data_IF_315637597612
#
_entry.id   IF_315637597612
#
_cell.length_a   1.000
_cell.length_b   1.000
_cell.length_c   1.000
_cell.angle_alpha   90.00
_cell.angle_beta   90.00
_cell.angle_gamma   90.00
#
_symmetry.space_group_name_H-M   'P 1'
#
loop_
_entity.id
_entity.type
_entity.pdbx_description
1 polymer ?
#
# COMPACT_ATOMS: atom_id res chain seq x y z
N UNK A 1 14.95 5.76 -4.57
CA UNK A 1 14.50 4.71 -5.42
C UNK A 1 13.12 5.41 -6.52
N UNK A 2 13.25 4.96 -7.61
CA UNK A 2 11.74 5.55 -8.54
C UNK A 2 10.88 5.01 -8.24
N UNK A 3 9.93 5.01 -8.01
CA UNK A 3 8.21 4.68 -7.86
C UNK A 3 7.71 4.85 -9.08
N UNK A 4 7.34 3.43 -9.25
CA UNK A 4 6.61 3.77 -10.69
C UNK A 4 4.84 4.16 -10.64
N UNK A 5 4.44 4.86 -11.19
CA UNK A 5 3.10 5.41 -11.19
C UNK A 5 2.23 4.44 -11.75
N UNK A 6 1.48 3.62 -10.91
CA UNK A 6 0.35 2.59 -11.56
C UNK A 6 -1.18 3.86 -11.23
N UNK A 7 -1.83 3.23 -12.37
CA UNK A 7 -3.33 3.80 -12.68
C UNK A 7 -4.05 2.78 -12.02
N UNK A 8 -5.09 2.88 -11.51
CA UNK A 8 -6.30 1.99 -10.93
C UNK A 8 -7.84 2.23 -11.09
N UNK A 9 -8.38 1.28 -11.30
CA UNK A 9 -9.73 1.46 -10.97
C UNK A 9 -10.66 -0.02 -10.24
N UNK A 10 -11.98 0.34 -10.15
CA UNK A 10 -13.04 -0.77 -9.32
C UNK A 10 -14.06 -0.99 -10.56
N UNK A 11 -14.27 -2.03 -10.94
CA UNK A 11 -15.47 -2.40 -11.42
C UNK A 11 -16.19 -3.64 -11.29
N UNK A 12 -17.54 -3.75 -11.98
CA UNK A 12 -17.76 -4.70 -11.84
C UNK A 12 -17.49 -5.77 -12.90
N UNK A 13 -18.33 -7.15 -12.80
CA UNK A 13 -17.81 -8.23 -14.23
C UNK A 13 -16.29 -9.54 -13.84
N UNK A 14 -16.24 -9.79 -14.63
CA UNK A 14 -15.08 -10.93 -14.80
C UNK A 14 -13.59 -10.42 -15.12
N UNK A 15 -12.41 -11.04 -14.54
CA UNK A 15 -11.34 -10.71 -14.74
C UNK A 15 -11.32 -10.84 -16.67
N UNK A 16 -10.64 -9.86 -16.71
CA UNK A 16 -10.30 -9.75 -18.84
C UNK A 16 -9.05 -9.78 -19.12
N UNK A 17 -7.81 -9.85 -18.12
CA UNK A 17 -6.22 -9.96 -18.25
C UNK A 17 -6.13 -8.50 -18.62
N UNK A 18 -6.61 -6.92 -18.46
CA UNK A 18 -5.98 -6.03 -19.08
C UNK A 18 -5.28 -4.90 -18.06
N UNK A 19 -4.23 -6.19 -17.03
CA UNK A 19 -3.54 -5.55 -16.06
C UNK A 19 -3.55 -6.66 -14.88
N UNK A 20 -2.86 -5.95 -14.06
CA UNK A 20 -2.96 -7.00 -12.62
C UNK A 20 -4.05 -6.73 -12.12
N UNK A 21 -5.02 -7.63 -12.00
CA UNK A 21 -6.18 -7.98 -11.32
C UNK A 21 -6.90 -8.53 -10.30
N UNK A 22 -7.64 -8.31 -9.57
CA UNK A 22 -7.95 -8.76 -7.72
C UNK A 22 -8.97 -8.89 -8.03
N UNK A 23 -9.90 -9.67 -7.19
CA UNK A 23 -11.30 -10.14 -6.49
C UNK A 23 -11.12 -9.36 -5.34
N UNK A 24 -11.70 -8.44 -4.91
CA UNK A 24 -12.04 -7.69 -3.81
C UNK A 24 -13.01 -8.79 -2.97
N UNK A 25 -13.27 -8.86 -1.92
CA UNK A 25 -13.87 -9.54 -0.80
C UNK A 25 -15.44 -9.12 -0.82
N UNK A 26 -15.34 -7.93 -1.96
CA UNK A 26 -16.94 -7.34 -1.96
C UNK A 26 -17.57 -8.03 -3.59
N UNK A 27 -16.50 -9.25 -3.86
CA UNK A 27 -16.92 -9.33 -5.41
C UNK A 27 -16.73 -8.14 -6.47
N UNK A 28 -16.03 -7.19 -6.30
CA UNK A 28 -15.20 -6.19 -7.28
C UNK A 28 -14.06 -6.62 -8.13
N UNK A 29 -13.83 -6.05 -8.82
CA UNK A 29 -12.39 -6.05 -9.35
C UNK A 29 -12.18 -5.13 -9.40
N UNK A 30 -10.70 -4.91 -8.60
CA UNK A 30 -9.63 -4.20 -8.63
C UNK A 30 -8.55 -3.96 -9.48
N UNK A 31 -8.03 -3.06 -10.74
CA UNK A 31 -7.87 -3.51 -11.74
C UNK A 31 -6.24 -1.99 -12.01
N UNK A 32 -5.07 -2.66 -12.08
CA UNK A 32 -4.22 -1.67 -11.84
C UNK A 32 -3.17 -1.78 -13.62
N UNK A 33 -2.99 -0.88 -13.78
CA UNK A 33 -1.78 -0.62 -14.71
C UNK A 33 -1.16 0.36 -14.62
N UNK A 34 -0.04 0.27 -16.04
CA UNK A 34 0.86 1.48 -16.51
C UNK A 34 0.38 1.76 -17.70
N UNK A 35 0.86 3.51 -18.04
CA UNK A 35 0.54 3.85 -19.24
C UNK A 35 -1.04 3.98 -19.44
N UNK A 36 -1.81 3.78 -20.85
CA UNK A 36 -3.06 3.74 -21.39
C UNK A 36 -4.17 2.86 -20.68
N UNK A 37 -5.05 3.74 -20.57
CA UNK A 37 -6.10 3.22 -19.70
C UNK A 37 -6.84 1.97 -20.46
N UNK A 38 -7.43 0.92 -19.90
CA UNK A 38 -7.85 -0.36 -20.54
C UNK A 38 -9.23 0.73 -21.18
N UNK A 39 -9.60 0.10 -22.49
CA UNK A 39 -10.55 0.72 -22.90
C UNK A 39 -12.55 -0.34 -22.72
N UNK A 40 -13.09 0.17 -22.73
CA UNK A 40 -14.52 -0.65 -22.36
C UNK A 40 -14.61 -0.99 -21.72
N UNK A 41 -13.87 -0.43 -20.57
CA UNK A 41 -14.83 -0.95 -19.28
C UNK A 41 -15.19 0.54 -18.42
N UNK A 42 -16.27 0.09 -17.46
CA UNK A 42 -17.24 1.58 -16.71
C UNK A 42 -16.80 1.51 -15.76
N UNK A 43 -16.03 2.00 -15.45
CA UNK A 43 -15.39 2.14 -13.69
C UNK A 43 -16.14 2.76 -12.50
N UNK A 44 -16.07 2.01 -11.79
CA UNK A 44 -16.99 2.25 -10.64
C UNK A 44 -16.23 3.52 -9.93
N UNK A 45 -14.82 3.40 -9.82
CA UNK A 45 -14.19 4.43 -9.05
C UNK A 45 -12.70 4.69 -9.73
N UNK A 46 -11.81 5.49 -9.65
CA UNK A 46 -10.79 5.49 -10.13
C UNK A 46 -9.84 6.02 -9.02
N UNK A 47 -8.31 5.05 -9.06
CA UNK A 47 -7.42 5.51 -8.12
C UNK A 47 -5.86 5.38 -8.48
N UNK A 48 -4.95 5.80 -7.92
CA UNK A 48 -3.52 6.23 -8.16
C UNK A 48 -3.15 5.14 -7.07
N UNK A 49 -1.64 4.82 -7.60
CA UNK A 49 -0.76 4.24 -6.57
C UNK A 49 0.46 4.26 -7.18
N UNK A 50 1.35 4.57 -5.76
CA UNK A 50 2.90 4.32 -6.82
C UNK A 50 3.78 3.08 -5.33
N UNK A 51 4.42 2.95 -6.36
CA UNK A 51 5.02 1.38 -6.11
C UNK A 51 5.69 0.39 -6.89
N UNK A 52 5.95 -0.27 -6.75
CA UNK A 52 6.89 -0.99 -8.01
C UNK A 52 6.26 -2.05 -8.41
N UNK A 53 5.40 -2.75 -7.32
CA UNK A 53 4.19 -4.07 -7.71
C UNK A 53 2.93 -4.08 -7.16
N UNK A 54 1.49 -3.79 -7.41
CA UNK A 54 0.68 -3.18 -6.51
C UNK A 54 0.02 -5.02 -5.52
N UNK A 55 0.77 -5.82 -6.47
CA UNK A 55 0.24 -7.79 -5.57
C UNK A 55 1.17 -7.03 -4.47
N UNK A 56 1.85 -6.82 -4.19
CA UNK A 56 3.21 -6.57 -3.07
C UNK A 56 2.74 -5.46 -2.08
N UNK A 57 1.76 -4.33 -2.61
CA UNK A 57 1.85 -3.04 -1.52
C UNK A 57 2.01 -3.80 -0.20
N UNK A 58 0.48 -4.51 0.29
CA UNK A 58 0.55 -4.98 1.52
C UNK A 58 1.35 -5.69 1.94
N UNK A 59 2.66 -6.45 1.60
CA UNK A 59 3.29 -7.30 2.23
C UNK A 59 5.03 -6.22 2.26
N UNK A 60 4.80 -5.36 1.40
CA UNK A 60 5.85 -4.76 1.43
C UNK A 60 5.77 -3.52 2.73
N UNK A 61 4.11 -3.29 2.62
CA UNK A 61 4.38 -2.07 4.15
C UNK A 61 4.16 -2.95 5.01
N UNK A 62 4.22 -4.10 5.33
CA UNK A 62 3.98 -5.06 6.56
C UNK A 62 5.59 -5.02 6.81
N UNK A 63 6.46 -5.21 5.97
CA UNK A 63 7.82 -5.70 5.66
C UNK A 63 8.53 -4.13 6.65
N UNK A 64 8.30 -3.33 5.30
CA UNK A 64 8.71 -1.72 5.73
C UNK A 64 8.24 -1.85 7.55
N UNK A 65 6.87 -1.79 7.60
CA UNK A 65 6.80 -0.96 9.19
C UNK A 65 7.59 -2.18 10.58
N UNK A 66 7.89 -3.25 10.15
CA UNK A 66 9.18 -4.15 10.78
C UNK A 66 10.18 -3.37 11.14
N UNK A 67 10.80 -3.86 9.55
CA UNK A 67 12.04 -2.80 9.35
C UNK A 67 12.58 -1.77 10.76
N UNK A 68 10.93 -0.74 10.58
CA UNK A 68 11.21 0.72 11.05
C UNK A 68 11.12 0.27 12.38
N UNK A 69 10.12 -0.44 13.14
CA UNK A 69 10.13 -0.79 14.03
C UNK A 69 11.39 -1.42 14.76
N UNK A 70 12.52 -2.15 14.06
CA UNK A 70 13.53 -2.64 14.64
C UNK A 70 14.33 -1.93 14.31
N UNK A 71 14.75 -0.87 13.60
CA UNK A 71 15.33 0.12 13.25
C UNK A 71 15.37 0.91 14.90
N UNK A 72 14.36 1.12 15.14
CA UNK A 72 13.41 2.40 16.30
C UNK A 72 14.09 1.78 17.61
N UNK A 73 14.80 0.27 17.51
CA UNK A 73 14.48 -0.39 18.96
C UNK A 73 15.95 -0.60 18.73
N UNK A 74 16.99 -0.64 17.74
CA UNK A 74 18.08 -0.75 17.47
C UNK A 74 19.11 0.28 18.12
N UNK A 75 18.24 1.35 17.62
CA UNK A 75 19.10 3.11 17.67
C UNK A 75 18.86 3.36 19.45
N UNK A 76 18.22 2.47 20.08
CA UNK A 76 17.96 3.24 21.16
C UNK A 76 17.11 4.06 21.67
N UNK A 77 16.15 4.32 20.30
CA UNK A 77 15.32 6.12 20.41
C UNK A 77 13.99 5.44 21.13
N UNK A 78 13.84 4.21 21.30
CA UNK A 78 12.73 3.34 22.10
C UNK A 78 13.01 3.94 23.73
N UNK A 79 14.10 3.54 24.00
CA UNK A 79 14.39 3.47 25.92
C UNK A 79 14.50 5.31 25.97
N UNK A 80 14.92 5.78 24.98
CA UNK A 80 14.84 7.42 25.21
C UNK A 80 13.49 8.31 25.28
N UNK A 81 13.04 7.86 24.21
CA UNK A 81 11.54 7.63 24.05
C UNK A 81 10.73 7.52 25.52
N UNK A 82 10.77 6.64 26.11
CA UNK A 82 9.71 6.01 27.31
C UNK A 82 10.39 6.67 28.67
N UNK A 83 12.13 6.80 28.98
CA UNK A 83 12.50 7.35 29.56
C UNK A 83 11.78 9.18 29.69
N UNK A 84 11.95 9.78 28.40
CA UNK A 84 11.19 11.22 28.65
C UNK A 84 9.66 11.38 28.81
N UNK A 85 8.66 9.94 28.56
CA UNK A 85 7.52 9.85 29.15
C UNK A 85 7.24 9.73 30.81
N UNK A 86 7.99 9.32 31.02
CA UNK A 86 8.36 8.86 32.31
C UNK A 86 8.46 10.05 33.22
N UNK A 87 9.38 11.23 32.58
CA UNK A 87 9.63 12.14 33.58
C UNK A 87 8.34 12.87 33.58
N UNK A 88 7.78 13.36 32.03
CA UNK A 88 6.72 14.34 32.05
C UNK A 88 5.35 13.99 33.15
N UNK A 89 5.64 12.30 33.33
CA UNK A 89 4.32 11.99 34.26
C UNK A 89 4.15 12.08 35.73
N UNK A 90 5.50 12.51 36.01
CA UNK A 90 6.17 12.32 37.28
C UNK A 90 6.13 13.64 37.67
N UNK A 91 5.93 14.94 37.12
CA UNK A 91 6.40 16.34 37.42
C UNK A 91 5.34 16.85 37.75
#
# INVERSE_FOLDING_TARGET
MKHDLWEGGIRLGNLKGVGIEGVRPDFLIETWWKGEEPTGINWLQRMQWRGKDPRRSMSDDIHNGVAIARSFLEHNDAAETLRRGVKHATS
#
